data_IF_222801567619
#
_entry.id   IF_222801567619
#
_cell.length_a   1.000
_cell.length_b   1.000
_cell.length_c   1.000
_cell.angle_alpha   90.00
_cell.angle_beta   90.00
_cell.angle_gamma   90.00
#
_symmetry.space_group_name_H-M   'P 1'
#
loop_
_entity.id
_entity.type
_entity.pdbx_description
1 polymer ?
#
# COMPACT_ATOMS: atom_id res chain seq x y z
N UNK A 1 -8.31 24.99 17.73
CA UNK A 1 -7.57 23.52 16.43
C UNK A 1 -7.95 23.38 15.29
N UNK A 2 -7.58 24.06 13.91
CA UNK A 2 -7.75 22.97 12.48
C UNK A 2 -7.21 21.97 12.46
N UNK A 3 -8.09 21.10 11.37
CA UNK A 3 -8.16 19.66 11.54
C UNK A 3 -7.92 19.28 9.91
N UNK A 4 -7.43 18.31 9.39
CA UNK A 4 -8.28 17.81 7.73
C UNK A 4 -7.56 16.58 8.28
N UNK A 5 -8.08 15.25 7.24
CA UNK A 5 -7.98 14.79 6.48
C UNK A 5 -7.13 14.80 5.67
N UNK A 6 -6.74 14.14 5.10
CA UNK A 6 -6.38 13.54 3.40
C UNK A 6 -6.51 12.05 3.07
N UNK A 7 -6.80 12.32 2.03
CA UNK A 7 -6.96 10.46 2.03
C UNK A 7 -6.66 10.41 0.18
N UNK A 8 -5.71 9.32 0.04
CA UNK A 8 -5.46 8.63 -0.97
C UNK A 8 -6.17 7.62 -1.33
N UNK A 9 -6.66 7.27 -2.83
CA UNK A 9 -7.89 6.31 -3.06
C UNK A 9 -6.77 5.22 -3.39
N UNK A 10 -5.54 5.57 -3.93
CA UNK A 10 -4.75 4.53 -4.60
C UNK A 10 -3.80 3.46 -3.54
N UNK A 11 -3.05 4.43 -2.52
CA UNK A 11 -2.74 3.77 -1.82
C UNK A 11 -3.70 3.43 -0.60
N UNK A 12 -5.12 3.95 -0.49
CA UNK A 12 -5.82 3.77 0.82
C UNK A 12 -5.35 4.42 1.93
N UNK A 13 -4.42 5.02 1.82
CA UNK A 13 -3.74 5.93 2.63
C UNK A 13 -4.16 7.25 3.18
N UNK A 14 -4.38 7.49 4.81
CA UNK A 14 -4.62 8.47 5.24
C UNK A 14 -3.90 9.70 5.80
N UNK A 15 -3.53 10.62 5.63
CA UNK A 15 -2.75 11.59 6.64
C UNK A 15 -3.43 13.00 7.38
N UNK A 16 -3.05 13.55 8.10
CA UNK A 16 -3.76 14.40 8.70
C UNK A 16 -3.04 15.92 8.67
N UNK A 17 -3.59 17.16 8.59
CA UNK A 17 -2.68 18.40 9.17
C UNK A 17 -3.68 18.72 10.17
N UNK A 18 -3.09 19.18 11.20
CA UNK A 18 -3.06 19.82 12.37
C UNK A 18 -2.74 21.32 12.32
N UNK A 19 -3.53 22.30 13.27
CA UNK A 19 -3.05 23.54 12.81
C UNK A 19 -3.39 24.22 14.16
N UNK A 20 -2.70 24.74 14.88
CA UNK A 20 -3.00 26.11 16.03
C UNK A 20 -3.53 26.83 14.96
N UNK A 21 -4.87 27.66 15.20
CA UNK A 21 -4.96 29.02 14.66
C UNK A 21 -4.21 29.98 15.23
N UNK A 22 -3.84 30.09 16.65
CA UNK A 22 -3.73 31.34 17.03
C UNK A 22 -2.22 31.25 17.07
N UNK A 23 -1.38 30.36 16.96
CA UNK A 23 0.57 30.62 16.58
C UNK A 23 0.59 30.90 15.15
N UNK A 24 -0.34 30.56 14.16
CA UNK A 24 -0.25 30.07 13.10
C UNK A 24 0.37 28.68 12.54
N UNK A 25 0.75 28.01 13.40
CA UNK A 25 1.62 26.35 12.97
C UNK A 25 0.55 25.64 13.03
N UNK A 26 1.29 24.27 11.95
CA UNK A 26 0.78 23.11 11.53
C UNK A 26 1.89 22.26 11.56
N UNK A 27 0.95 21.16 11.63
CA UNK A 27 1.71 19.87 11.10
C UNK A 27 1.49 18.87 10.61
N UNK A 28 1.85 18.45 9.76
CA UNK A 28 1.56 16.99 8.87
C UNK A 28 1.79 15.56 9.53
N UNK A 29 0.66 14.86 9.84
CA UNK A 29 1.14 13.50 10.20
C UNK A 29 0.84 12.80 9.28
N UNK A 30 2.24 11.53 8.86
CA UNK A 30 1.96 10.71 7.58
C UNK A 30 1.85 10.79 6.65
N UNK A 31 2.75 12.01 6.23
CA UNK A 31 2.91 13.08 4.86
C UNK A 31 3.17 11.98 3.63
N UNK A 32 2.29 12.11 2.52
CA UNK A 32 2.93 11.57 1.30
C UNK A 32 3.90 12.15 0.53
N UNK A 33 4.77 12.23 -0.23
CA UNK A 33 5.86 12.27 -1.34
C UNK A 33 5.40 13.83 -1.69
N UNK A 34 3.74 13.93 -1.96
CA UNK A 34 3.64 15.22 -3.28
C UNK A 34 3.17 16.38 -1.95
N UNK A 35 3.52 16.75 -1.43
CA UNK A 35 3.32 18.39 -0.15
C UNK A 35 2.13 19.15 -0.74
N UNK A 36 1.88 19.61 -2.27
CA UNK A 36 1.20 19.86 -2.83
C UNK A 36 -0.07 20.64 -2.10
N UNK A 37 -1.03 19.61 -1.58
CA UNK A 37 -2.24 19.42 -1.71
C UNK A 37 -2.53 20.20 0.32
N UNK A 38 -1.07 19.69 0.97
CA UNK A 38 -1.08 19.97 2.54
C UNK A 38 -0.86 21.66 2.51
N UNK A 39 0.36 22.11 1.60
CA UNK A 39 0.91 23.47 1.37
C UNK A 39 -0.54 24.67 1.07
N UNK A 40 -0.83 23.71 0.25
CA UNK A 40 -2.57 24.79 -0.25
C UNK A 40 -3.27 25.34 1.12
N UNK A 41 -3.84 23.93 1.68
CA UNK A 41 -4.89 23.86 2.60
C UNK A 41 -4.18 24.52 3.74
N UNK A 42 -2.83 24.74 4.21
CA UNK A 42 -2.56 25.50 5.35
C UNK A 42 -2.55 26.98 4.48
N UNK A 43 -1.28 27.29 3.58
CA UNK A 43 -2.09 28.95 2.96
C UNK A 43 -3.48 29.44 2.83
N UNK A 44 -4.22 28.41 2.42
CA UNK A 44 -5.78 28.80 2.65
C UNK A 44 -6.29 28.96 3.65
N UNK A 45 -5.91 28.36 4.84
CA UNK A 45 -6.50 28.61 6.82
C UNK A 45 -5.53 29.19 7.34
N UNK A 46 -4.43 30.52 6.42
CA UNK A 46 -3.18 31.17 7.13
C UNK A 46 -2.43 30.25 8.13
N UNK A 47 -2.37 28.98 8.35
CA UNK A 47 -1.36 28.11 8.59
C UNK A 47 0.37 28.47 8.20
N UNK A 48 1.18 27.89 8.70
CA UNK A 48 2.55 27.39 8.48
C UNK A 48 2.55 26.09 8.86
N UNK A 49 3.45 25.08 8.05
CA UNK A 49 3.32 23.95 8.34
C UNK A 49 5.01 24.19 8.67
N UNK A 50 5.09 23.71 10.19
CA UNK A 50 6.57 23.76 10.67
C UNK A 50 6.97 22.34 11.39
N UNK A 51 6.08 21.73 11.20
CA UNK A 51 6.16 20.44 12.25
C UNK A 51 5.57 19.34 10.82
N UNK A 52 6.58 18.32 11.07
CA UNK A 52 5.45 16.67 10.74
C UNK A 52 5.82 15.79 11.55
N UNK A 53 5.29 14.12 11.76
CA UNK A 53 5.09 13.54 12.11
C UNK A 53 5.19 12.21 11.14
N UNK A 54 5.68 10.85 11.75
CA UNK A 54 5.51 9.94 11.52
C UNK A 54 5.46 8.78 11.88
N UNK A 55 4.19 7.99 12.12
CA UNK A 55 3.59 6.77 12.59
C UNK A 55 4.50 5.54 12.46
N UNK A 56 5.58 5.01 12.08
CA UNK A 56 6.32 4.17 11.80
C UNK A 56 6.76 4.52 10.31
N UNK A 57 7.77 3.05 10.03
CA UNK A 57 8.20 3.32 9.06
C UNK A 57 7.61 2.59 7.67
N UNK A 58 6.61 3.31 7.15
CA UNK A 58 5.32 2.45 5.54
C UNK A 58 6.46 1.69 4.80
N UNK A 59 6.02 0.69 4.94
CA UNK A 59 6.29 -0.53 3.71
C UNK A 59 4.92 -0.59 2.19
N UNK A 60 4.15 0.52 2.00
CA UNK A 60 2.99 0.50 1.56
C UNK A 60 2.96 1.62 0.27
N UNK A 61 3.86 2.97 0.76
CA UNK A 61 4.01 4.20 -0.15
C UNK A 61 5.23 4.78 0.61
N UNK A 62 5.99 6.22 -0.87
CA UNK A 62 6.67 6.68 -0.32
C UNK A 62 6.67 7.72 0.38
N UNK A 63 7.23 7.77 1.87
CA UNK A 63 6.87 9.12 3.32
C UNK A 63 7.62 10.08 2.45
N UNK A 64 6.98 11.48 2.70
CA UNK A 64 7.16 12.49 2.33
C UNK A 64 7.98 13.18 3.51
N UNK A 65 8.21 12.49 4.57
CA UNK A 65 8.55 13.39 5.96
C UNK A 65 10.01 14.06 5.77
N UNK A 66 10.77 13.63 4.86
CA UNK A 66 12.21 14.15 4.23
C UNK A 66 12.11 15.22 3.48
N UNK A 67 10.74 15.20 2.24
CA UNK A 67 10.20 16.35 2.12
C UNK A 67 10.21 17.54 2.91
N UNK A 68 9.35 17.29 3.85
CA UNK A 68 8.85 18.07 4.54
C UNK A 68 10.01 18.78 5.30
N UNK A 69 10.86 18.15 5.91
CA UNK A 69 12.10 18.75 6.71
C UNK A 69 12.93 19.73 5.81
N UNK A 70 13.13 18.94 4.50
CA UNK A 70 14.27 19.82 3.78
C UNK A 70 13.41 20.89 2.80
N UNK A 71 12.55 20.75 2.22
CA UNK A 71 11.15 21.52 1.07
C UNK A 71 11.27 23.01 2.18
N UNK A 72 10.12 22.64 3.38
CA UNK A 72 9.80 23.40 4.25
C UNK A 72 10.49 23.55 5.62
N UNK A 73 11.87 23.59 5.62
CA UNK A 73 12.68 23.56 6.55
C UNK A 73 11.78 23.32 8.31
N UNK A 74 11.35 22.21 7.94
CA UNK A 74 10.11 21.96 9.22
C UNK A 74 10.78 20.53 9.82
N UNK A 75 10.48 21.21 11.23
CA UNK A 75 10.75 20.02 12.50
C UNK A 75 9.72 18.77 12.13
N UNK A 76 11.12 17.93 12.25
CA UNK A 76 10.19 16.49 12.04
C UNK A 76 10.28 15.12 13.24
N UNK A 77 9.49 14.87 13.53
CA UNK A 77 9.13 13.89 14.40
C UNK A 77 9.45 12.37 14.49
N UNK A 78 9.96 11.22 14.20
CA UNK A 78 9.76 9.94 14.05
C UNK A 78 10.32 9.57 15.27
N UNK A 79 9.76 7.94 15.30
CA UNK A 79 10.26 7.00 16.59
C UNK A 79 11.81 6.53 16.48
N UNK A 80 12.00 6.55 18.05
CA UNK A 80 13.20 6.76 18.83
C UNK A 80 13.00 5.45 18.87
N UNK A 81 12.11 4.28 19.11
CA UNK A 81 11.72 3.06 19.82
C UNK A 81 12.02 1.58 19.11
N UNK A 82 13.68 1.48 18.52
CA UNK A 82 14.08 0.83 17.40
C UNK A 82 15.44 0.90 17.64
N UNK A 83 15.83 -0.41 16.79
CA UNK A 83 17.55 -0.85 17.15
C UNK A 83 17.72 -0.11 16.08
N UNK A 84 19.21 -0.24 16.22
CA UNK A 84 19.86 0.07 15.27
C UNK A 84 19.66 -0.45 13.90
N UNK A 85 19.31 -1.28 13.76
CA UNK A 85 18.89 -2.37 12.39
C UNK A 85 17.70 -2.03 11.64
N UNK A 86 16.70 -1.70 12.55
CA UNK A 86 15.12 -1.55 12.04
C UNK A 86 14.82 -0.19 11.70
N UNK A 87 15.50 0.73 12.35
CA UNK A 87 15.04 2.19 12.91
C UNK A 87 15.92 3.26 11.60
N UNK A 88 14.92 4.63 11.17
CA UNK A 88 14.83 5.27 10.11
C UNK A 88 16.95 5.70 10.60
N UNK A 89 17.15 6.07 9.05
CA UNK A 89 18.68 6.09 8.86
C UNK A 89 18.90 7.49 7.89
N UNK A 90 20.04 8.07 7.88
CA UNK A 90 19.98 9.14 6.97
C UNK A 90 19.17 10.52 7.09
N UNK A 91 18.54 10.63 8.26
CA UNK A 91 18.10 11.71 8.52
C UNK A 91 18.51 12.88 7.89
N UNK A 92 17.63 14.34 7.97
CA UNK A 92 17.59 15.23 8.16
C UNK A 92 17.98 15.92 9.22
N UNK A 93 18.74 17.00 9.51
CA UNK A 93 19.01 17.53 10.64
C UNK A 93 18.03 17.91 11.62
N UNK A 94 16.91 18.47 11.11
CA UNK A 94 15.60 18.76 11.47
C UNK A 94 15.13 18.12 12.20
N UNK A 95 15.46 16.65 12.57
CA UNK A 95 15.22 15.18 12.83
C UNK A 95 15.19 15.09 14.53
N UNK A 96 13.94 15.24 14.98
CA UNK A 96 13.68 14.82 16.11
C UNK A 96 13.33 12.92 16.43
N UNK A 97 14.42 11.68 17.29
CA UNK A 97 13.62 11.07 17.60
C UNK A 97 13.12 10.76 18.46
N UNK A 98 11.47 10.63 18.96
CA UNK A 98 10.76 10.32 20.10
C UNK A 98 10.73 9.40 20.91
N UNK A 99 10.19 9.27 21.81
CA UNK A 99 10.12 7.41 22.83
C UNK A 99 8.89 7.99 23.46
N UNK A 100 8.63 7.05 23.65
CA UNK A 100 7.43 6.84 24.64
C UNK A 100 6.82 8.07 25.60
N UNK A 101 6.24 8.39 25.92
CA UNK A 101 5.56 9.69 27.01
C UNK A 101 6.22 10.78 26.72
N UNK A 102 6.63 11.52 25.64
CA UNK A 102 7.25 12.32 24.96
C UNK A 102 6.11 13.40 24.96
N UNK A 103 6.59 14.26 24.86
CA UNK A 103 5.16 15.24 24.35
C UNK A 103 5.84 16.39 23.27
N UNK A 104 4.90 16.16 21.91
CA UNK A 104 4.78 17.21 20.96
C UNK A 104 4.37 18.70 21.08
N UNK A 105 4.70 19.64 20.90
CA UNK A 105 3.88 21.03 20.52
C UNK A 105 3.58 21.62 19.23
N UNK A 106 2.85 21.78 18.88
CA UNK A 106 2.49 22.61 17.76
C UNK A 106 2.02 23.71 18.06
N UNK A 107 2.47 25.24 18.78
CA UNK A 107 1.31 25.82 18.71
C UNK A 107 0.77 25.50 20.52
N UNK A 108 -0.13 25.32 20.60
CA UNK A 108 -1.28 25.24 22.24
C UNK A 108 -1.84 23.78 21.70
N UNK A 109 -1.65 23.04 20.58
CA UNK A 109 -1.69 21.75 20.45
C UNK A 109 -0.55 20.99 21.21
N UNK A 110 -1.07 19.94 21.61
CA UNK A 110 0.04 18.87 22.55
C UNK A 110 -0.42 17.32 21.36
N UNK A 111 0.79 16.68 21.61
CA UNK A 111 0.95 15.07 21.24
C UNK A 111 1.30 14.61 21.91
N UNK A 112 1.08 13.74 22.78
CA UNK A 112 1.37 12.73 23.51
C UNK A 112 2.57 11.56 22.87
N UNK A 113 3.19 11.34 22.80
CA UNK A 113 3.66 10.06 21.88
C UNK A 113 3.51 8.65 22.75
N UNK A 114 2.59 7.68 22.31
CA UNK A 114 2.18 6.44 22.60
C UNK A 114 3.44 5.50 22.14
N UNK A 115 4.28 4.22 22.73
CA UNK A 115 4.86 3.75 21.75
C UNK A 115 3.74 2.73 21.82
N UNK A 116 3.19 2.14 20.43
CA UNK A 116 2.26 1.02 20.27
C UNK A 116 2.97 -0.50 18.65
N UNK A 117 4.14 -0.88 19.56
CA UNK A 117 4.66 -1.93 18.38
C UNK A 117 3.62 -3.14 18.60
N UNK A 118 3.95 -3.63 17.20
CA UNK A 118 2.96 -4.97 16.81
C UNK A 118 3.42 -4.94 15.25
N UNK A 119 2.02 -4.15 14.49
CA UNK A 119 2.76 -3.50 13.36
C UNK A 119 3.69 -3.29 12.39
N UNK A 120 4.73 -2.41 13.10
CA UNK A 120 6.25 -2.56 12.98
C UNK A 120 6.53 -2.21 14.42
N UNK A 121 8.20 -2.95 14.52
CA UNK A 121 8.81 -2.57 16.50
C UNK A 121 8.98 -0.95 16.99
N UNK A 122 9.31 -0.21 15.59
CA UNK A 122 9.17 1.41 15.97
C UNK A 122 7.62 2.02 16.02
N UNK A 123 6.42 1.43 15.52
CA UNK A 123 5.44 2.09 15.89
C UNK A 123 5.15 2.72 16.89
N UNK A 124 4.78 4.02 16.65
CA UNK A 124 4.28 5.03 17.66
C UNK A 124 2.64 5.88 17.49
N UNK A 125 1.93 5.99 18.32
CA UNK A 125 1.13 6.93 18.05
C UNK A 125 0.50 8.01 18.72
N UNK A 126 0.06 9.04 18.07
CA UNK A 126 0.03 10.07 18.92
C UNK A 126 -1.67 10.61 19.39
N UNK A 127 -1.44 10.86 20.72
CA UNK A 127 -2.67 11.21 21.58
C UNK A 127 -2.81 12.62 21.72
N UNK A 128 -4.08 13.08 20.95
CA UNK A 128 -4.06 14.80 20.84
C UNK A 128 -4.78 15.34 21.64
N UNK A 129 -4.02 16.60 22.15
CA UNK A 129 -4.97 17.41 23.30
C UNK A 129 -4.75 18.70 22.89
N UNK A 130 -6.25 19.57 22.52
CA UNK A 130 -6.14 20.76 22.07
C UNK A 130 -6.16 21.63 23.26
N UNK A 131 -5.46 22.19 23.75
CA UNK A 131 -4.75 22.97 25.38
C UNK A 131 -4.95 24.57 24.55
N UNK A 132 -5.18 24.57 23.92
CA UNK A 132 -5.66 26.42 23.18
C UNK A 132 -6.86 26.43 22.93
N UNK A 133 -7.94 25.26 23.17
CA UNK A 133 -9.43 25.57 23.67
C UNK A 133 -9.52 25.17 25.09
N UNK A 134 -8.48 25.10 25.95
CA UNK A 134 -8.61 24.85 27.15
C UNK A 134 -8.92 23.34 27.46
N UNK A 135 -8.71 22.51 27.03
CA UNK A 135 -8.87 21.34 27.24
C UNK A 135 -7.36 20.52 28.40
N UNK A 136 -7.67 19.99 29.00
CA UNK A 136 -7.06 18.70 29.46
C UNK A 136 -6.81 17.32 29.46
N UNK A 137 -7.84 16.72 28.63
CA UNK A 137 -7.87 15.45 28.16
C UNK A 137 -7.83 15.97 26.54
N UNK A 138 -7.23 14.12 26.88
CA UNK A 138 -6.94 13.76 24.87
C UNK A 138 -8.28 13.87 24.46
N UNK A 139 -8.57 13.91 23.25
CA UNK A 139 -9.47 13.71 22.24
C UNK A 139 -9.87 12.70 21.44
N UNK A 140 -8.15 12.77 20.38
CA UNK A 140 -8.17 11.63 19.87
C UNK A 140 -6.96 10.84 19.79
N UNK A 141 -7.00 10.17 19.12
CA UNK A 141 -5.43 9.47 18.56
C UNK A 141 -5.13 8.78 17.31
N UNK A 142 -4.02 9.87 16.77
CA UNK A 142 -3.12 9.16 15.00
C UNK A 142 -2.87 7.68 15.67
N UNK A 143 -3.72 7.14 14.81
CA UNK A 143 -2.98 5.25 15.39
C UNK A 143 -2.32 4.99 14.66
N UNK A 144 -1.92 5.18 13.45
CA UNK A 144 -0.90 4.81 12.20
C UNK A 144 -1.68 3.40 11.91
N UNK A 145 -0.96 2.29 11.59
CA UNK A 145 -1.36 1.21 11.35
C UNK A 145 -1.44 0.21 12.68
N UNK A 146 -1.90 0.68 14.35
CA UNK A 146 -2.01 0.04 15.36
C UNK A 146 -3.61 -0.12 15.18
N UNK A 147 -4.29 0.91 15.24
CA UNK A 147 -6.14 0.68 14.93
C UNK A 147 -6.82 0.62 13.96
N UNK A 148 -7.06 0.04 12.72
CA UNK A 148 -8.39 0.70 12.01
C UNK A 148 -9.46 0.29 12.56
N UNK A 149 -10.31 0.84 11.64
CA UNK A 149 -12.19 1.14 11.94
C UNK A 149 -12.55 -0.95 11.81
N UNK A 150 -12.57 -1.49 12.73
CA UNK A 150 -13.06 -2.90 12.56
C UNK A 150 -11.62 -3.98 12.72
N UNK A 151 -10.49 -3.30 12.42
CA UNK A 151 -9.48 -4.44 12.50
C UNK A 151 -8.32 -3.63 13.03
N UNK A 152 -7.03 -4.30 13.24
CA UNK A 152 -5.70 -4.07 13.73
C UNK A 152 -4.66 -4.29 12.29
N UNK A 153 -3.63 -3.68 12.41
CA UNK A 153 -2.20 -3.38 11.90
C UNK A 153 -1.78 -5.20 11.31
N UNK A 154 -1.56 -5.58 10.67
CA UNK A 154 -0.75 -6.89 10.23
C UNK A 154 0.43 -7.17 11.24
N UNK A 155 1.47 -7.61 11.67
CA UNK A 155 2.95 -7.95 12.23
C UNK A 155 3.46 -8.72 10.86
N UNK A 156 3.36 -9.33 10.00
CA UNK A 156 3.78 -10.32 9.12
C UNK A 156 5.13 -9.61 7.75
N UNK A 157 4.90 -8.45 7.79
CA UNK A 157 5.24 -7.76 6.61
C UNK A 157 6.70 -7.67 6.68
N UNK A 158 7.64 -7.78 7.90
CA UNK A 158 8.90 -7.53 8.20
C UNK A 158 9.23 -9.02 7.54
N UNK A 159 8.37 -10.17 8.22
CA UNK A 159 8.80 -11.47 8.28
C UNK A 159 8.84 -12.08 6.09
N UNK A 160 7.47 -11.61 5.64
CA UNK A 160 7.33 -11.80 4.25
C UNK A 160 7.71 -10.97 3.02
N UNK A 161 7.96 -9.31 3.52
CA UNK A 161 8.39 -8.59 2.75
C UNK A 161 10.16 -8.64 3.12
N UNK A 162 10.62 -8.41 3.94
CA UNK A 162 11.92 -8.36 4.44
C UNK A 162 12.72 -9.21 5.23
N UNK A 163 11.96 -10.19 5.12
CA UNK A 163 12.64 -11.62 5.11
C UNK A 163 13.32 -12.14 6.77
N UNK A 164 12.67 -10.79 7.35
CA UNK A 164 13.49 -11.12 9.05
C UNK A 164 12.60 -11.86 9.51
N UNK A 165 12.95 -13.46 9.85
CA UNK A 165 12.34 -14.78 10.53
C UNK A 165 12.05 -14.40 11.93
N UNK A 166 10.58 -15.35 11.74
CA UNK A 166 9.78 -14.74 13.73
C UNK A 166 9.30 -13.56 13.90
N UNK A 167 9.63 -12.59 13.22
CA UNK A 167 9.12 -11.41 13.51
C UNK A 167 7.39 -10.91 13.44
N UNK A 168 7.00 -12.05 12.75
CA UNK A 168 5.44 -11.90 12.86
C UNK A 168 5.13 -12.57 14.18
N UNK A 169 5.54 -13.46 14.72
CA UNK A 169 5.19 -13.87 16.02
C UNK A 169 5.35 -12.57 16.92
N UNK A 170 6.60 -12.20 17.01
CA UNK A 170 7.31 -11.30 18.24
C UNK A 170 6.19 -10.17 17.88
N UNK A 171 5.54 -9.36 16.59
CA UNK A 171 5.27 -8.17 16.46
C UNK A 171 3.48 -8.33 16.67
N UNK A 172 2.93 -9.69 16.84
CA UNK A 172 2.06 -10.31 16.96
C UNK A 172 1.38 -9.73 18.53
N UNK A 173 2.60 -10.65 19.40
CA UNK A 173 2.75 -10.27 20.94
C UNK A 173 2.94 -9.23 21.19
N UNK A 174 3.72 -8.07 20.47
CA UNK A 174 3.71 -6.57 21.12
C UNK A 174 2.32 -6.26 20.77
N UNK A 175 1.91 -6.25 19.65
CA UNK A 175 0.01 -5.88 19.21
C UNK A 175 -0.78 -6.25 20.38
N UNK A 176 -0.75 -7.33 20.67
CA UNK A 176 -1.50 -7.85 22.29
C UNK A 176 -1.17 -6.56 23.56
N UNK A 177 -0.02 -7.09 23.47
CA UNK A 177 0.62 -5.65 24.53
C UNK A 177 0.07 -4.48 24.34
N UNK A 178 0.03 -3.84 22.94
CA UNK A 178 -0.08 -2.67 22.64
C UNK A 178 -1.83 -2.66 22.97
N UNK A 179 -2.64 -3.36 22.50
CA UNK A 179 -4.21 -3.11 22.42
C UNK A 179 -4.20 -3.08 24.19
N UNK A 180 -3.68 -4.14 25.00
CA UNK A 180 -4.14 -3.80 26.27
C UNK A 180 -3.67 -2.21 27.02
N UNK A 181 -2.35 -1.94 26.74
CA UNK A 181 -2.20 -0.48 27.26
C UNK A 181 -3.05 0.54 27.03
N UNK A 182 -3.65 0.56 25.81
CA UNK A 182 -4.63 1.49 25.65
C UNK A 182 -6.02 1.56 26.55
N UNK A 183 -6.62 -0.06 26.79
CA UNK A 183 -7.63 -0.23 27.35
C UNK A 183 -8.58 0.69 28.56
N UNK A 184 -7.68 1.69 29.13
CA UNK A 184 -7.91 2.34 29.93
C UNK A 184 -8.26 3.48 29.32
N UNK A 185 -7.66 4.12 28.20
CA UNK A 185 -8.29 5.64 27.66
C UNK A 185 -9.51 5.68 27.99
N UNK A 186 -10.11 6.54 27.83
CA UNK A 186 -12.02 7.18 27.47
C UNK A 186 -12.43 6.28 26.62
N UNK A 187 -13.41 6.10 26.59
CA UNK A 187 -14.08 5.69 25.43
C UNK A 187 -14.58 6.98 24.16
N UNK A 188 -14.83 7.93 24.05
CA UNK A 188 -14.98 9.19 22.92
C UNK A 188 -13.74 9.35 22.70
N UNK A 189 -12.27 8.82 23.03
CA UNK A 189 -11.29 9.28 22.25
C UNK A 189 -11.52 8.74 20.96
N UNK A 190 -11.08 9.75 19.88
CA UNK A 190 -11.62 9.48 18.28
C UNK A 190 -10.05 8.79 17.39
N UNK A 191 -10.76 7.38 17.42
CA UNK A 191 -9.48 7.37 16.23
C UNK A 191 -9.42 7.21 14.81
N UNK A 192 -7.88 7.86 14.53
CA UNK A 192 -7.52 8.44 13.13
C UNK A 192 -6.73 7.35 12.66
N UNK A 193 -7.05 6.18 11.78
CA UNK A 193 -6.11 5.29 11.29
C UNK A 193 -5.38 5.51 10.15
N UNK A 194 -3.97 5.17 10.04
CA UNK A 194 -3.26 5.00 8.69
C UNK A 194 -3.68 5.06 7.85
N UNK A 195 -4.92 3.65 7.72
CA UNK A 195 -5.31 3.67 6.45
C UNK A 195 -7.56 3.08 6.51
N UNK A 196 -7.69 3.12 5.16
CA UNK A 196 -8.84 2.94 4.95
C UNK A 196 -9.34 1.26 4.17
N UNK A 197 -10.55 1.61 4.10
CA UNK A 197 -11.19 -0.29 3.33
C UNK A 197 -10.34 -0.13 1.50
N UNK A 198 -8.82 -1.34 1.53
CA UNK A 198 -8.82 -1.82 0.32
C UNK A 198 -7.48 -1.60 0.81
N UNK A 199 -6.71 -1.09 1.69
CA UNK A 199 -5.26 -1.21 1.97
C UNK A 199 -4.88 -2.38 2.20
N UNK A 200 -3.73 -3.19 2.13
CA UNK A 200 -2.74 -4.26 2.40
C UNK A 200 -2.71 -4.38 3.85
N UNK A 201 -2.25 -3.23 4.19
CA UNK A 201 -1.89 -3.30 5.52
C UNK A 201 -2.89 -3.91 6.98
N UNK A 202 -4.43 -4.62 6.17
CA UNK A 202 -5.05 -5.43 7.09
C UNK A 202 -6.02 -6.35 6.83
N UNK A 203 -6.90 -7.08 7.16
CA UNK A 203 -7.34 -8.25 6.61
C UNK A 203 -8.55 -7.46 6.30
N UNK A 204 -9.50 -6.86 6.83
CA UNK A 204 -11.23 -6.22 7.33
C UNK A 204 -11.16 -4.93 7.49
N UNK A 205 -9.98 -3.88 6.71
CA UNK A 205 -10.91 -2.34 7.40
C UNK A 205 -11.93 -2.07 7.03
N UNK A 206 -12.55 -1.54 7.68
CA UNK A 206 -14.05 -0.76 7.45
C UNK A 206 -14.14 0.48 6.63
N UNK A 207 -15.06 0.44 5.41
CA UNK A 207 -15.27 1.63 4.80
C UNK A 207 -15.23 3.09 5.42
N UNK A 208 -15.70 3.64 7.01
CA UNK A 208 -15.68 4.49 7.49
C UNK A 208 -14.52 5.04 7.94
N UNK A 209 -13.98 5.96 7.73
CA UNK A 209 -12.99 6.81 7.95
C UNK A 209 -12.38 7.34 8.68
N UNK A 210 -13.19 6.98 10.10
CA UNK A 210 -12.83 7.24 11.33
C UNK A 210 -13.83 6.35 12.31
N UNK A 211 -13.03 6.67 13.49
CA UNK A 211 -13.72 5.61 14.96
C UNK A 211 -13.54 6.21 15.89
N UNK A 212 -13.92 5.79 17.11
CA UNK A 212 -13.99 5.85 18.73
C UNK A 212 -13.61 4.47 19.24
N UNK A 213 -12.67 4.74 20.13
CA UNK A 213 -12.06 3.49 20.50
C UNK A 213 -13.35 2.98 21.58
N UNK A 214 -14.43 3.17 22.17
CA UNK A 214 -15.71 2.71 22.47
C UNK A 214 -16.03 1.87 21.92
N UNK A 215 -15.97 2.22 20.46
CA UNK A 215 -16.93 1.73 19.40
C UNK A 215 -15.70 0.39 19.12
N UNK A 216 -14.48 0.36 19.21
CA UNK A 216 -13.81 -0.46 18.30
C UNK A 216 -13.77 -1.38 19.88
N UNK A 217 -13.32 -1.18 21.23
CA UNK A 217 -13.37 -1.85 22.39
C UNK A 217 -15.16 -2.69 22.32
N UNK A 218 -16.15 -2.75 21.84
CA UNK A 218 -16.99 -2.98 21.41
C UNK A 218 -17.23 -4.15 20.24
N UNK A 219 -16.98 -4.25 19.19
CA UNK A 219 -16.87 -4.12 17.94
C UNK A 219 -15.86 -5.13 17.04
N UNK A 220 -14.78 -4.20 17.59
CA UNK A 220 -13.27 -5.13 16.82
C UNK A 220 -12.90 -6.11 17.90
N UNK A 221 -12.40 -7.41 17.05
CA UNK A 221 -12.29 -8.44 17.31
C UNK A 221 -10.75 -8.30 18.32
N UNK A 222 -10.10 -7.27 18.01
CA UNK A 222 -8.65 -7.55 18.82
C UNK A 222 -8.89 -6.67 20.69
N UNK A 223 -9.73 -5.92 19.99
CA UNK A 223 -10.07 -5.88 22.02
C UNK A 223 -10.94 -6.97 22.52
N UNK A 224 -11.95 -7.70 21.78
CA UNK A 224 -12.44 -9.02 23.11
C UNK A 224 -11.78 -10.13 23.04
N UNK A 225 -10.70 -10.34 22.51
CA UNK A 225 -10.17 -11.72 22.20
C UNK A 225 -8.48 -11.55 23.67
N UNK A 226 -8.94 -11.79 24.83
CA UNK A 226 -8.38 -11.90 25.95
C UNK A 226 -6.73 -13.14 26.01
N UNK A 227 -7.15 -13.98 25.40
CA UNK A 227 -6.26 -14.96 24.95
C UNK A 227 -4.91 -14.61 24.25
N UNK A 228 -3.72 -14.32 24.42
CA UNK A 228 -2.82 -14.21 23.87
C UNK A 228 -2.49 -14.80 22.67
N UNK A 229 -2.48 -16.25 22.95
CA UNK A 229 -2.30 -17.54 22.19
C UNK A 229 -3.08 -17.41 20.59
N UNK A 230 -4.38 -17.18 21.30
CA UNK A 230 -5.45 -17.51 20.42
C UNK A 230 -5.49 -16.02 19.41
N UNK A 231 -5.12 -14.62 20.69
CA UNK A 231 -5.09 -13.56 19.53
C UNK A 231 -4.13 -13.64 18.34
N UNK A 232 -2.63 -14.12 19.52
CA UNK A 232 -1.57 -13.90 18.42
C UNK A 232 -1.91 -15.54 16.61
N UNK A 233 -2.64 -16.08 16.77
CA UNK A 233 -2.73 -17.11 15.38
C UNK A 233 -3.94 -16.60 14.73
N UNK A 234 -4.93 -15.68 15.51
CA UNK A 234 -5.56 -15.21 14.55
C UNK A 234 -5.07 -14.23 13.97
N UNK A 235 -4.21 -13.33 14.55
CA UNK A 235 -3.48 -12.30 13.91
C UNK A 235 -2.68 -12.45 12.30
N UNK A 236 -2.08 -13.76 12.96
CA UNK A 236 -0.94 -14.24 11.73
C UNK A 236 -1.47 -15.04 10.62
N UNK A 237 -2.78 -15.52 10.97
CA UNK A 237 -2.93 -16.92 10.16
C UNK A 237 -3.97 -15.85 8.94
N UNK A 238 -4.20 -16.78 7.65
CA UNK A 238 -4.48 -16.30 6.28
C UNK A 238 -4.08 -14.85 5.93
N UNK A 239 -2.96 -14.56 6.18
CA UNK A 239 -2.39 -13.21 5.95
C UNK A 239 -2.29 -12.99 4.33
N UNK A 240 -2.79 -12.21 3.55
CA UNK A 240 -2.41 -12.10 1.74
C UNK A 240 -1.09 -11.49 1.64
N UNK A 241 -0.23 -12.32 0.60
CA UNK A 241 0.71 -12.12 0.34
C UNK A 241 0.87 -10.47 0.03
N UNK A 242 2.02 -9.78 0.77
CA UNK A 242 2.21 -8.22 0.27
C UNK A 242 2.73 -7.88 -1.26
N UNK A 243 2.35 -7.12 -1.87
CA UNK A 243 3.16 -6.74 -3.49
C UNK A 243 4.35 -6.73 -3.11
N UNK A 244 4.95 -7.13 -4.32
CA UNK A 244 6.73 -6.89 -4.21
C UNK A 244 7.30 -5.40 -3.67
N UNK A 245 6.56 -4.29 -4.18
CA UNK A 245 6.99 -2.98 -3.72
C UNK A 245 7.01 -2.52 -2.09
N UNK A 246 6.20 -3.53 -1.73
CA UNK A 246 6.21 -3.35 0.28
C UNK A 246 7.71 -3.20 0.48
N UNK A 247 8.19 -4.64 0.01
CA UNK A 247 10.16 -4.41 0.72
C UNK A 247 11.09 -3.24 -0.07
N UNK A 248 10.67 -2.36 -0.67
CA UNK A 248 11.37 -1.40 -1.44
C UNK A 248 10.72 -0.25 -0.54
N UNK A 249 9.07 0.23 -0.58
CA UNK A 249 8.82 1.00 0.32
C UNK A 249 9.86 0.89 1.73
N UNK A 250 10.01 0.21 2.58
CA UNK A 250 10.37 -0.10 3.57
C UNK A 250 11.70 0.25 3.53
N UNK A 251 12.25 -0.09 2.46
CA UNK A 251 13.94 0.34 2.25
C UNK A 251 14.13 1.49 2.04
N UNK A 252 13.32 2.11 1.51
CA UNK A 252 13.81 3.68 0.85
C UNK A 252 12.92 4.75 2.42
N UNK A 253 12.06 4.71 2.81
CA UNK A 253 11.62 4.89 3.81
C UNK A 253 12.54 4.65 5.02
N UNK A 254 13.62 3.91 5.35
CA UNK A 254 13.73 3.21 6.23
C UNK A 254 15.29 4.62 5.93
N UNK A 255 16.25 4.17 4.79
CA UNK A 255 17.60 4.57 4.56
C UNK A 255 17.33 6.03 3.67
N UNK A 256 16.33 6.48 2.97
CA UNK A 256 16.37 7.81 2.08
C UNK A 256 16.04 7.57 0.61
N UNK A 257 15.67 8.43 -0.32
CA UNK A 257 15.78 8.33 -1.59
C UNK A 257 15.43 9.91 -2.03
N UNK A 258 15.63 9.98 -3.22
CA UNK A 258 15.76 11.46 -3.58
C UNK A 258 14.35 12.42 -3.55
N UNK A 259 14.44 13.54 -3.23
CA UNK A 259 13.27 14.29 -2.56
C UNK A 259 12.30 13.91 -3.89
N UNK A 260 11.15 14.33 -4.07
CA UNK A 260 10.21 14.48 -4.76
C UNK A 260 10.33 15.72 -5.58
N UNK A 261 10.16 15.45 -7.31
CA UNK A 261 10.15 16.48 -8.29
C UNK A 261 9.31 15.83 -9.19
N UNK A 262 8.45 17.02 -9.47
CA UNK A 262 6.79 16.43 -10.41
C UNK A 262 7.47 15.96 -11.77
N UNK A 263 7.50 15.12 -12.19
CA UNK A 263 8.21 14.66 -13.60
C UNK A 263 7.06 14.36 -14.47
N UNK A 264 7.68 15.12 -15.47
CA UNK A 264 6.57 15.43 -17.24
C UNK A 264 7.56 13.99 -17.95
N UNK A 265 6.32 13.26 -18.03
CA UNK A 265 6.88 12.33 -19.25
C UNK A 265 6.66 12.53 -20.57
N UNK A 266 7.55 12.56 -21.20
CA UNK A 266 7.38 12.84 -22.56
C UNK A 266 7.53 11.25 -23.94
N UNK A 267 7.40 11.30 -24.82
CA UNK A 267 7.13 10.34 -25.81
C UNK A 267 8.16 9.65 -26.01
N UNK A 268 7.92 8.24 -26.03
CA UNK A 268 9.19 7.15 -25.82
C UNK A 268 9.91 6.98 -26.57
N UNK A 269 11.40 6.81 -26.51
CA UNK A 269 12.39 6.87 -27.92
C UNK A 269 12.91 5.28 -27.79
N UNK A 270 13.17 4.63 -27.15
CA UNK A 270 12.89 3.16 -26.79
C UNK A 270 11.48 2.15 -26.27
N UNK A 271 10.79 1.60 -27.50
CA UNK A 271 9.98 0.84 -27.53
C UNK A 271 9.93 -0.66 -26.95
N UNK A 272 11.45 -0.81 -26.80
CA UNK A 272 11.86 -2.54 -26.32
C UNK A 272 11.93 -2.67 -24.79
N UNK A 273 11.69 -1.45 -23.89
CA UNK A 273 11.48 -1.55 -22.53
C UNK A 273 10.06 -2.43 -21.98
N UNK A 274 10.34 -2.81 -20.78
CA UNK A 274 8.76 -3.47 -20.06
C UNK A 274 7.87 -2.08 -20.37
N UNK A 275 6.73 -2.47 -20.94
CA UNK A 275 5.37 -1.41 -20.88
C UNK A 275 4.32 -1.93 -20.61
N UNK A 276 3.52 -0.67 -19.62
CA UNK A 276 2.44 -1.00 -19.26
C UNK A 276 1.30 -0.56 -19.62
N UNK A 277 0.20 -1.13 -20.21
CA UNK A 277 -0.79 -0.71 -20.68
C UNK A 277 -2.20 -0.40 -19.36
N UNK A 278 -2.43 1.19 -19.38
CA UNK A 278 -3.17 1.56 -18.69
C UNK A 278 -4.24 1.40 -18.60
N UNK A 279 -4.69 1.08 -20.00
CA UNK A 279 -6.40 1.11 -20.80
C UNK A 279 -7.17 0.43 -20.03
N UNK A 280 -8.74 0.36 -20.05
CA UNK A 280 -9.12 -1.02 -19.46
C UNK A 280 -9.13 -2.32 -19.75
N UNK A 281 -9.70 -3.47 -19.02
CA UNK A 281 -9.08 -4.52 -19.50
C UNK A 281 -10.12 -4.81 -21.40
N UNK A 282 -10.80 -4.65 -21.16
CA UNK A 282 -11.70 -4.56 -22.90
C UNK A 282 -10.87 -3.73 -24.07
N UNK A 283 -10.73 -2.87 -23.35
CA UNK A 283 -9.93 -1.79 -24.42
C UNK A 283 -8.77 -2.65 -24.73
N UNK A 284 -7.91 -2.64 -24.23
CA UNK A 284 -6.75 -3.84 -24.03
C UNK A 284 -7.03 -5.21 -24.62
N UNK A 285 -7.80 -6.04 -24.36
CA UNK A 285 -8.07 -7.32 -25.17
C UNK A 285 -8.76 -7.15 -26.69
N UNK A 286 -9.13 -6.24 -27.00
CA UNK A 286 -9.74 -5.78 -27.69
C UNK A 286 -9.14 -5.12 -29.21
N UNK A 287 -7.28 -5.12 -28.90
CA UNK A 287 -6.70 -4.69 -29.74
C UNK A 287 -5.43 -3.90 -29.35
N UNK A 288 -3.90 -4.32 -28.56
CA UNK A 288 -2.50 -4.07 -27.75
C UNK A 288 -1.61 -4.34 -28.81
N UNK A 289 -0.93 -4.06 -28.21
CA UNK A 289 1.03 -4.28 -28.51
C UNK A 289 1.31 -5.17 -27.88
N UNK A 290 1.74 -6.40 -28.48
CA UNK A 290 2.30 -7.70 -28.41
C UNK A 290 3.51 -7.51 -27.45
N UNK A 291 3.59 -8.04 -25.98
CA UNK A 291 4.78 -8.05 -24.63
C UNK A 291 3.52 -6.68 -24.27
N UNK A 292 3.37 -6.36 -24.23
CA UNK A 292 2.46 -5.19 -23.06
C UNK A 292 1.85 -5.63 -22.16
N UNK A 293 1.80 -4.99 -20.86
CA UNK A 293 1.25 -5.60 -19.75
C UNK A 293 -0.05 -4.80 -19.48
N UNK A 294 -1.41 -5.06 -19.37
CA UNK A 294 -2.20 -4.43 -18.87
C UNK A 294 -2.64 -4.51 -17.48
N UNK A 295 -2.49 -3.07 -17.13
CA UNK A 295 -2.87 -2.61 -15.46
C UNK A 295 -3.89 -1.61 -15.90
N UNK A 296 -4.57 -2.01 -15.40
CA UNK A 296 -5.67 -0.53 -15.63
C UNK A 296 -5.50 0.60 -14.58
N UNK A 297 -5.46 2.09 -15.45
CA UNK A 297 -5.38 3.17 -14.64
C UNK A 297 -6.43 2.85 -13.32
N UNK A 298 -6.76 2.22 -12.20
CA UNK A 298 -8.01 2.39 -11.38
C UNK A 298 -7.65 2.64 -9.98
N UNK A 299 -8.35 2.27 -9.21
CA UNK A 299 -7.95 2.44 -7.86
C UNK A 299 -7.37 1.36 -7.06
N UNK A 300 -7.28 0.17 -7.55
CA UNK A 300 -6.58 -0.79 -7.67
C UNK A 300 -5.31 -1.01 -8.15
N UNK A 301 -4.76 -0.02 -8.99
CA UNK A 301 -3.75 0.33 -9.82
C UNK A 301 -2.30 -0.38 -9.19
N UNK A 302 -2.24 0.54 -8.04
CA UNK A 302 -0.73 0.58 -6.82
C UNK A 302 -0.66 -1.12 -6.71
N UNK A 303 -1.73 -1.75 -6.33
CA UNK A 303 -1.70 -3.06 -5.61
C UNK A 303 -1.45 -4.05 -6.69
N UNK A 304 -1.89 -3.55 -8.20
CA UNK A 304 -1.64 -4.30 -9.05
C UNK A 304 -0.07 -4.55 -9.71
N UNK A 305 0.08 -3.16 -10.10
CA UNK A 305 1.38 -2.67 -10.56
C UNK A 305 2.54 -3.15 -9.95
N UNK A 306 2.43 -3.18 -8.11
CA UNK A 306 3.42 -3.35 -7.36
C UNK A 306 4.09 -4.54 -7.35
N UNK A 307 3.25 -5.33 -8.09
CA UNK A 307 3.70 -6.77 -7.99
C UNK A 307 4.99 -7.17 -9.11
N UNK A 308 4.73 -6.28 -10.18
CA UNK A 308 5.71 -6.39 -11.40
C UNK A 308 6.63 -5.16 -11.59
N UNK A 309 6.31 -4.53 -10.87
CA UNK A 309 7.92 -3.92 -10.72
C UNK A 309 8.68 -3.98 -10.43
N UNK A 310 10.35 -3.79 -11.13
CA UNK A 310 11.24 -3.38 -10.75
C UNK A 310 12.29 -2.21 -10.55
N UNK A 311 12.54 -1.86 -9.31
CA UNK A 311 13.03 -0.57 -9.29
C UNK A 311 14.39 -0.41 -9.84
N UNK A 312 14.82 -1.52 -10.12
CA UNK A 312 16.46 -1.26 -11.10
C UNK A 312 15.64 -0.93 -12.30
N UNK A 313 14.95 -0.89 -13.11
CA UNK A 313 14.88 -0.86 -14.68
C UNK A 313 13.40 0.64 -14.68
N UNK A 314 14.09 0.97 -16.05
CA UNK A 314 12.71 2.17 -16.41
C UNK A 314 12.05 1.35 -17.33
N UNK A 315 10.65 1.64 -17.21
CA UNK A 315 9.26 1.41 -17.56
C UNK A 315 8.95 2.55 -18.91
N UNK A 316 8.40 1.89 -20.01
CA UNK A 316 7.07 2.68 -20.42
C UNK A 316 5.79 3.21 -20.15
N UNK A 317 5.05 3.33 -20.52
CA UNK A 317 3.15 3.38 -20.29
C UNK A 317 2.75 3.74 -21.50
N UNK A 318 1.96 3.09 -21.46
CA UNK A 318 0.97 3.15 -22.34
C UNK A 318 -0.87 3.78 -22.61
N UNK A 319 -0.99 4.99 -23.12
CA UNK A 319 -2.42 5.46 -22.68
C UNK A 319 -2.20 6.90 -23.28
N UNK A 320 -3.36 7.47 -22.99
CA UNK A 320 -3.67 9.24 -23.44
C UNK A 320 -2.89 10.12 -22.39
N UNK A 321 -2.20 10.90 -22.89
CA UNK A 321 -1.31 11.33 -22.07
C UNK A 321 -1.88 12.21 -20.66
N UNK A 322 -3.40 12.64 -20.48
CA UNK A 322 -4.00 12.57 -18.89
C UNK A 322 -4.11 11.47 -18.23
N UNK A 323 -3.81 10.45 -19.01
CA UNK A 323 -3.77 9.05 -18.12
C UNK A 323 -2.41 8.51 -17.41
N UNK A 324 -1.73 8.83 -18.23
CA UNK A 324 -0.55 8.54 -18.13
C UNK A 324 0.36 9.22 -17.49
N UNK A 325 -0.13 10.58 -17.32
CA UNK A 325 0.62 12.11 -16.31
C UNK A 325 0.01 12.03 -14.74
N UNK A 326 -1.01 11.20 -15.02
CA UNK A 326 -1.64 10.50 -13.36
C UNK A 326 -0.93 9.60 -12.76
N UNK A 327 -0.96 8.56 -13.73
CA UNK A 327 -0.45 7.26 -13.35
C UNK A 327 1.08 7.08 -12.98
N UNK A 328 2.06 8.54 -13.90
CA UNK A 328 3.05 8.99 -13.09
C UNK A 328 3.34 9.11 -11.94
N UNK A 329 2.48 10.12 -11.52
CA UNK A 329 2.44 10.75 -10.18
C UNK A 329 2.07 9.64 -9.15
N UNK A 330 0.89 8.44 -9.28
CA UNK A 330 0.73 7.72 -8.62
C UNK A 330 1.98 6.29 -8.89
N UNK A 331 2.54 6.45 -9.39
CA UNK A 331 4.07 6.06 -9.27
C UNK A 331 5.35 6.80 -8.50
N UNK A 332 5.21 7.59 -8.54
CA UNK A 332 6.18 8.46 -8.02
C UNK A 332 5.34 8.25 -6.11
N UNK A 333 4.38 7.86 -5.78
CA UNK A 333 3.91 8.03 -4.44
C UNK A 333 4.51 7.22 -3.85
N UNK A 334 4.57 5.21 -4.68
CA UNK A 334 5.28 4.53 -4.35
C UNK A 334 6.92 4.56 -4.79
N UNK A 335 7.23 5.82 -4.63
CA UNK A 335 8.76 5.55 -4.80
C UNK A 335 9.52 5.22 -6.26
N UNK A 336 8.58 4.71 -7.13
CA UNK A 336 8.82 4.71 -9.04
C UNK A 336 9.07 5.80 -9.46
N UNK A 337 10.30 6.59 -10.05
CA UNK A 337 10.57 7.71 -10.64
C UNK A 337 11.21 7.26 -12.22
N UNK A 338 11.41 6.15 -12.36
CA UNK A 338 12.18 5.80 -13.59
C UNK A 338 11.72 5.20 -14.75
N UNK A 339 10.64 5.99 -14.86
CA UNK A 339 9.68 6.47 -16.22
C UNK A 339 10.11 7.14 -17.57
N UNK A 340 10.66 6.27 -17.91
CA UNK A 340 11.40 6.35 -19.56
C UNK A 340 10.55 7.13 -20.90
N UNK A 341 9.28 6.89 -20.99
CA UNK A 341 8.38 7.82 -21.92
C UNK A 341 7.20 7.10 -21.85
N UNK A 342 6.19 7.12 -22.85
CA UNK A 342 5.06 7.12 -23.25
C UNK A 342 4.58 6.73 -24.65
N UNK A 343 3.89 5.72 -24.89
CA UNK A 343 3.26 5.64 -26.17
C UNK A 343 1.60 5.18 -26.47
N UNK A 344 1.48 6.11 -27.43
CA UNK A 344 -0.33 6.02 -27.44
C UNK A 344 -0.72 4.70 -27.88
N UNK A 345 -1.83 4.39 -27.20
CA UNK A 345 -2.58 2.87 -27.57
C UNK A 345 -2.39 2.61 -29.22
N UNK A 346 -2.20 1.75 -29.30
CA UNK A 346 -2.11 0.51 -30.59
C UNK A 346 -2.87 -0.39 -30.76
N UNK A 347 -3.63 -0.94 -31.82
CA UNK A 347 -3.93 -2.10 -31.76
C UNK A 347 -3.26 -2.90 -32.95
N UNK A 348 -2.65 -4.04 -32.78
CA UNK A 348 -1.56 -4.67 -33.26
C UNK A 348 -2.19 -6.29 -33.62
N UNK A 349 -2.43 -6.85 -31.93
CA UNK A 349 -2.73 -7.77 -32.05
C UNK A 349 -4.19 -8.25 -31.01
N UNK A 350 -4.75 -9.16 -30.65
CA UNK A 350 -6.44 -9.13 -29.76
C UNK A 350 -6.00 -10.01 -29.18
N UNK A 351 -6.94 -9.99 -27.79
CA UNK A 351 -6.40 -11.22 -27.02
C UNK A 351 -7.27 -12.67 -27.90
N UNK A 352 -7.18 -13.73 -27.58
CA UNK A 352 -7.82 -14.67 -27.57
C UNK A 352 -8.53 -14.98 -26.43
N UNK A 353 -9.91 -15.52 -26.67
CA UNK A 353 -10.40 -15.62 -24.84
C UNK A 353 -11.47 -16.79 -25.34
N UNK A 354 -11.92 -17.58 -24.37
CA UNK A 354 -12.76 -18.27 -24.39
C UNK A 354 -13.88 -18.07 -22.99
N UNK A 355 -15.31 -18.53 -22.72
CA UNK A 355 -15.87 -18.83 -21.74
C UNK A 355 -15.38 -19.90 -20.91
N UNK A 356 -15.22 -19.26 -19.18
CA UNK A 356 -15.23 -20.90 -18.25
C UNK A 356 -15.90 -21.55 -18.48
N UNK A 357 -17.20 -21.40 -18.91
CA UNK A 357 -18.33 -23.06 -19.02
C UNK A 357 -17.71 -23.93 -20.27
N UNK A 358 -16.50 -22.97 -21.31
CA UNK A 358 -16.33 -24.00 -22.44
C UNK A 358 -14.99 -24.75 -22.10
N UNK A 359 -14.61 -24.41 -20.27
CA UNK A 359 -13.31 -25.17 -20.39
C UNK A 359 -13.53 -26.59 -19.40
N UNK A 360 -13.22 -27.86 -20.24
CA UNK A 360 -13.36 -29.19 -19.67
C UNK A 360 -12.94 -29.77 -18.82
N UNK A 361 -11.16 -29.25 -18.33
CA UNK A 361 -10.47 -29.82 -17.51
C UNK A 361 -9.36 -30.86 -18.09
N UNK A 362 -9.70 -30.99 -19.46
CA UNK A 362 -8.87 -31.69 -19.96
C UNK A 362 -7.96 -30.91 -21.43
N UNK A 363 -7.96 -29.62 -21.73
CA UNK A 363 -6.79 -28.73 -21.96
C UNK A 363 -5.29 -29.21 -21.72
N UNK A 364 -4.32 -29.51 -22.10
CA UNK A 364 -3.12 -29.77 -21.86
C UNK A 364 -2.34 -29.30 -21.22
N UNK A 365 -2.65 -27.74 -21.48
CA UNK A 365 -1.87 -26.67 -20.48
C UNK A 365 -3.23 -25.15 -19.93
N UNK A 366 -3.18 -25.41 -18.44
CA UNK A 366 -3.98 -24.60 -17.90
C UNK A 366 -2.74 -23.77 -17.19
N UNK A 367 -2.80 -22.55 -16.86
CA UNK A 367 -2.17 -21.69 -15.88
C UNK A 367 -2.58 -21.09 -15.00
N UNK A 368 -3.00 -21.57 -14.07
CA UNK A 368 -3.65 -20.67 -12.42
C UNK A 368 -2.75 -19.79 -12.19
N UNK A 369 -3.52 -18.59 -12.50
CA UNK A 369 -2.33 -17.52 -12.07
C UNK A 369 -3.27 -16.92 -10.84
N UNK A 370 -3.80 -17.27 -9.91
CA UNK A 370 -4.47 -17.39 -8.61
C UNK A 370 -3.23 -17.07 -7.43
N UNK A 371 -3.68 -16.50 -6.10
CA UNK A 371 -2.80 -16.65 -5.08
C UNK A 371 -2.72 -18.38 -4.67
N UNK A 372 -1.51 -18.66 -3.82
CA UNK A 372 -1.74 -19.68 -3.09
C UNK A 372 -2.72 -20.15 -2.27
N UNK A 373 -3.09 -19.39 -1.54
CA UNK A 373 -4.59 -18.92 -0.85
C UNK A 373 -6.05 -20.01 -1.93
N UNK A 374 -6.10 -19.40 -2.60
CA UNK A 374 -6.88 -19.49 -3.70
C UNK A 374 -7.15 -20.84 -4.43
N UNK A 375 -5.90 -21.38 -4.52
CA UNK A 375 -5.29 -22.52 -5.17
C UNK A 375 -5.15 -23.68 -4.04
N UNK A 376 -5.00 -23.52 -3.03
CA UNK A 376 -5.27 -24.35 -1.46
C UNK A 376 -6.57 -24.48 -1.84
N UNK A 377 -7.29 -23.65 -1.72
CA UNK A 377 -9.05 -24.49 -1.83
C UNK A 377 -9.64 -24.28 -2.45
N UNK A 378 -9.24 -25.22 -3.62
CA UNK A 378 -9.77 -25.86 -4.66
C UNK A 378 -8.79 -25.38 -6.37
N UNK A 379 -8.35 -26.49 -6.88
CA UNK A 379 -7.97 -26.03 -8.46
C UNK A 379 -8.35 -26.78 -9.79
N UNK A 380 -8.35 -26.61 -10.58
CA UNK A 380 -8.91 -28.07 -11.73
C UNK A 380 -6.98 -28.65 -11.86
N UNK A 381 -7.14 -29.69 -11.38
CA UNK A 381 -5.90 -31.12 -11.12
C UNK A 381 -4.72 -31.20 -12.22
N UNK A 382 -4.89 -30.94 -13.20
CA UNK A 382 -4.11 -30.63 -14.28
C UNK A 382 -3.39 -28.94 -14.25
N UNK A 383 -3.71 -28.10 -14.31
CA UNK A 383 -3.54 -26.57 -13.76
C UNK A 383 -1.93 -26.61 -13.34
N UNK A 384 -1.06 -25.88 -13.93
CA UNK A 384 0.32 -25.40 -13.55
C UNK A 384 -0.20 -23.81 -12.65
N UNK A 385 0.32 -24.26 -11.29
CA UNK A 385 0.07 -23.03 -10.29
C UNK A 385 1.35 -22.14 -10.15
N UNK A 386 1.28 -20.81 -10.78
CA UNK A 386 2.12 -20.06 -10.88
C UNK A 386 0.88 -18.24 -10.25
N UNK A 387 1.12 -18.06 -9.08
CA UNK A 387 0.51 -16.29 -8.70
C UNK A 387 1.28 -15.56 -9.80
N UNK A 388 0.44 -14.65 -10.18
CA UNK A 388 0.72 -13.51 -11.05
C UNK A 388 1.66 -12.62 -11.30
N UNK A 389 1.64 -12.79 -9.72
CA UNK A 389 2.91 -11.42 -8.85
C UNK A 389 4.59 -12.30 -9.31
N UNK A 390 4.49 -13.65 -9.44
CA UNK A 390 6.15 -14.30 -9.28
C UNK A 390 5.98 -14.81 -11.15
N UNK A 391 5.06 -15.01 -11.78
CA UNK A 391 4.86 -14.77 -13.61
C UNK A 391 6.54 -14.41 -14.38
N UNK A 392 6.41 -12.97 -14.02
CA UNK A 392 7.42 -12.45 -15.11
C UNK A 392 8.87 -13.17 -14.66
N UNK A 393 9.37 -14.11 -13.12
CA UNK A 393 10.91 -14.32 -12.78
C UNK A 393 10.13 -16.05 -13.05
N UNK A 394 9.62 -16.53 -13.16
CA UNK A 394 8.99 -17.55 -13.32
C UNK A 394 9.12 -18.74 -14.58
N UNK A 395 10.22 -19.66 -14.55
CA UNK A 395 10.00 -20.14 -15.84
C UNK A 395 8.71 -21.70 -15.61
N UNK A 396 8.29 -21.38 -16.89
CA UNK A 396 7.36 -21.98 -16.92
C UNK A 396 7.44 -23.47 -17.65
N UNK A 397 6.67 -24.67 -17.46
CA UNK A 397 7.06 -25.84 -18.19
C UNK A 397 6.29 -25.99 -19.63
N UNK A 398 6.17 -24.86 -20.20
CA UNK A 398 5.18 -25.04 -21.46
C UNK A 398 6.24 -24.52 -22.49
N UNK A 399 5.99 -25.14 -23.45
CA UNK A 399 7.11 -24.69 -24.64
C UNK A 399 6.30 -23.29 -25.38
N UNK A 400 7.02 -22.32 -26.05
CA UNK A 400 6.47 -20.96 -26.97
C UNK A 400 5.37 -21.19 -27.71
N UNK A 401 5.16 -22.51 -28.49
CA UNK A 401 4.30 -22.42 -29.18
C UNK A 401 3.00 -23.48 -28.98
N UNK A 402 3.08 -23.50 -27.40
CA UNK A 402 2.03 -24.48 -26.65
C UNK A 402 0.89 -23.61 -26.43
N UNK A 403 -0.26 -24.46 -27.27
CA UNK A 403 -1.81 -23.20 -26.47
C UNK A 403 -1.75 -23.46 -24.92
N UNK A 404 -1.47 -22.15 -24.46
CA UNK A 404 -1.68 -22.07 -22.93
C UNK A 404 -3.13 -21.39 -22.57
N UNK A 405 -4.15 -21.87 -21.61
CA UNK A 405 -5.14 -21.44 -21.35
C UNK A 405 -4.91 -21.00 -19.85
N UNK A 406 -5.66 -19.20 -19.76
CA UNK A 406 -5.10 -18.64 -18.21
C UNK A 406 -5.82 -18.35 -17.97
N UNK A 407 -6.20 -18.69 -16.67
CA UNK A 407 -7.44 -17.80 -15.64
C UNK A 407 -6.73 -17.55 -14.39
N UNK A 408 -7.55 -17.02 -13.41
CA UNK A 408 -7.48 -16.34 -12.07
C UNK A 408 -8.91 -16.49 -11.63
N UNK A 409 -9.26 -15.88 -10.15
CA UNK A 409 -10.76 -15.71 -10.02
C UNK A 409 -12.05 -14.96 -10.74
N UNK A 410 -11.48 -14.39 -11.43
CA UNK A 410 -12.50 -13.41 -12.25
C UNK A 410 -12.21 -12.64 -13.60
N UNK A 411 -10.85 -13.03 -13.83
CA UNK A 411 -10.49 -12.49 -15.51
C UNK A 411 -9.62 -11.26 -15.21
N UNK A 412 -9.32 -10.37 -13.61
CA UNK A 412 -8.32 -9.81 -14.18
C UNK A 412 -7.36 -9.90 -14.14
N UNK A 413 -6.25 -10.60 -13.14
CA UNK A 413 -4.98 -11.22 -13.00
C UNK A 413 -4.38 -11.97 -14.39
N UNK A 414 -5.01 -12.62 -14.68
CA UNK A 414 -6.06 -13.74 -16.33
C UNK A 414 -4.83 -12.37 -17.64
N UNK A 415 -5.63 -11.02 -17.40
CA UNK A 415 -5.45 -9.99 -18.18
C UNK A 415 -3.84 -9.67 -18.24
N UNK A 416 -3.52 -9.48 -17.06
CA UNK A 416 -2.16 -9.31 -16.49
C UNK A 416 -0.76 -10.22 -17.12
N UNK A 417 -1.03 -11.56 -16.61
CA UNK A 417 -0.35 -12.68 -17.26
C UNK A 417 -0.44 -12.79 -18.68
N UNK A 418 -1.53 -12.26 -19.06
CA UNK A 418 -1.17 -12.49 -20.45
C UNK A 418 -0.14 -11.81 -20.93
N UNK A 419 -0.16 -10.46 -21.19
CA UNK A 419 0.78 -9.26 -21.37
C UNK A 419 2.41 -10.18 -21.04
N UNK A 420 2.22 -10.47 -20.04
CA UNK A 420 3.72 -11.25 -19.25
C UNK A 420 4.14 -12.38 -19.96
N UNK A 421 3.16 -13.23 -20.36
CA UNK A 421 3.63 -14.87 -21.24
C UNK A 421 4.04 -14.38 -22.58
N UNK A 422 3.16 -12.79 -23.36
CA UNK A 422 3.66 -12.24 -24.59
C UNK A 422 4.87 -11.80 -24.23
N UNK A 423 5.48 -10.67 -23.04
CA UNK A 423 6.68 -10.19 -22.61
C UNK A 423 7.80 -11.55 -22.75
N UNK A 424 7.19 -12.59 -22.55
CA UNK A 424 8.18 -14.15 -22.04
C UNK A 424 8.29 -14.60 -23.44
N UNK A 425 7.30 -14.17 -24.75
CA UNK A 425 7.36 -15.05 -26.09
C UNK A 425 6.73 -16.23 -26.55
N UNK A 426 5.71 -15.84 -25.53
CA UNK A 426 4.59 -17.37 -25.88
C UNK A 426 3.26 -16.23 -26.46
N UNK A 427 3.08 -17.17 -27.73
CA UNK A 427 1.89 -16.46 -28.23
C UNK A 427 0.83 -17.22 -28.72
N UNK A 428 0.87 -18.17 -28.37
CA UNK A 428 -0.89 -18.99 -28.25
C UNK A 428 -1.20 -19.13 -26.49
N UNK A 429 -1.96 -17.75 -26.87
CA UNK A 429 -2.48 -17.63 -25.17
C UNK A 429 -3.84 -17.48 -25.26
N UNK A 430 -4.71 -18.18 -24.33
CA UNK A 430 -6.10 -18.04 -24.46
C UNK A 430 -6.46 -17.36 -23.26
N UNK A 431 -7.15 -16.33 -23.04
CA UNK A 431 -7.94 -16.01 -21.36
C UNK A 431 -9.01 -16.66 -21.48
N UNK A 432 -9.40 -17.12 -20.17
CA UNK A 432 -10.72 -17.53 -19.50
C UNK A 432 -11.11 -16.57 -18.69
N UNK A 433 -12.36 -15.88 -19.10
CA UNK A 433 -13.03 -14.35 -18.68
C UNK A 433 -13.21 -14.35 -17.55
N UNK A 434 -14.48 -15.48 -17.28
CA UNK A 434 -14.66 -15.31 -16.20
C UNK A 434 -14.43 -16.03 -14.98
N UNK A 435 -13.43 -16.82 -15.39
CA UNK A 435 -12.23 -17.41 -14.62
C UNK A 435 -12.91 -18.44 -13.67
N UNK A 436 -11.87 -19.27 -12.34
CA UNK A 436 -12.10 -20.51 -12.24
C UNK A 436 -13.47 -20.02 -11.29
N UNK A 437 -13.66 -19.63 -10.89
CA UNK A 437 -15.56 -19.05 -10.18
C UNK A 437 -16.13 -19.73 -10.71
N UNK A 438 -16.42 -19.67 -11.96
CA UNK A 438 -17.38 -19.90 -13.11
C UNK A 438 -17.20 -21.07 -13.79
N UNK A 439 -15.79 -22.30 -13.76
CA UNK A 439 -15.64 -23.38 -13.85
C UNK A 439 -16.55 -24.41 -13.22
N UNK A 440 -17.20 -24.97 -14.11
CA UNK A 440 -18.02 -26.64 -13.84
C UNK A 440 -17.28 -27.22 -14.51
N UNK A 441 -16.90 -28.30 -13.72
CA UNK A 441 -16.06 -29.58 -14.24
C UNK A 441 -17.32 -30.39 -13.94
N UNK A 442 -17.82 -30.62 -14.91
CA UNK A 442 -19.12 -31.90 -15.38
C UNK A 442 -18.58 -33.10 -14.84
#
# INVERSE_FOLDING_TARGET
>A
MFFKQFYDKHLSQASYLIGCQKTGEAMIIDPIRDLSSYIRVADEEGLTITHAAETHIHADFASGIRDVAIKLNASIYVSGESDDTLGYKNMPNQTHFVQHNDDIYVGNIKLKVLHTPGHTPESISFLLTDEGAGAQVPMGLFSGDFIFVGDIGRPDLLEKAVKVEGSSEIGAKQMFKSIESIKDLPNYIQIWPGHGAGSPCGKSLGAIPTSTLGYEKQTNWAFSENNEATFIDKLISDQPAPPHHFAQMKKINQFGMNLYQPYTVYPATNTNRLTFDLRSKEAYHGGHIEGTINIPYDKNFINQIGWDLNYDQEINLIGEYHLVSKATHTLQLIGYDDIAGYQLPQSKIQTRSIHSEDITGNESHILDVRNDNEWNNGHLSQAVHVPHGKLLETDLPFNRNDVIYVHCQSGIRSSIAIGILEHKGYHNIINVNEGYKDIHLS
#
